data_IF_094780867591
#
_entry.id   IF_094780867591
#
_cell.length_a   1.000
_cell.length_b   1.000
_cell.length_c   1.000
_cell.angle_alpha   90.00
_cell.angle_beta   90.00
_cell.angle_gamma   90.00
#
_symmetry.space_group_name_H-M   'P 1'
#
loop_
_entity.id
_entity.type
_entity.pdbx_description
1 polymer ?
#
# COMPACT_ATOMS: atom_id res chain seq x y z
N UNK A 1 -18.67 8.39 -10.31
CA UNK A 1 -17.49 7.09 -9.85
C UNK A 1 -16.39 7.16 -10.43
N UNK A 2 -15.04 7.55 -9.44
CA UNK A 2 -14.10 7.78 -10.55
C UNK A 2 -13.49 6.39 -11.67
N UNK A 3 -13.47 6.69 -12.74
CA UNK A 3 -13.35 5.77 -14.02
C UNK A 3 -12.21 5.04 -14.13
N UNK A 4 -11.29 4.78 -13.01
CA UNK A 4 -9.98 4.03 -12.75
C UNK A 4 -10.31 3.09 -12.68
N UNK A 5 -9.76 1.74 -13.01
CA UNK A 5 -9.53 0.61 -12.86
C UNK A 5 -9.38 0.60 -11.37
N UNK A 6 -10.42 -0.19 -10.60
CA UNK A 6 -10.12 -0.64 -8.93
C UNK A 6 -8.36 -1.22 -8.86
N UNK A 7 -7.70 -0.51 -8.38
CA UNK A 7 -6.18 -1.09 -7.70
C UNK A 7 -6.49 -1.97 -6.64
N UNK A 8 -6.40 -2.99 -6.17
CA UNK A 8 -6.56 -3.64 -5.22
C UNK A 8 -5.94 -3.38 -4.27
N UNK A 9 -6.20 -3.33 -2.80
CA UNK A 9 -5.45 -2.68 -1.38
C UNK A 9 -4.08 -3.48 -1.51
N UNK A 10 -3.96 -4.86 -1.71
CA UNK A 10 -3.06 -5.51 -1.41
C UNK A 10 -1.44 -4.58 -2.66
N UNK A 11 -2.17 -4.18 -3.64
CA UNK A 11 -0.85 -3.63 -4.55
C UNK A 11 -0.60 -2.30 -4.16
N UNK A 12 -1.86 -1.46 -3.69
CA UNK A 12 -1.49 0.04 -3.06
C UNK A 12 -0.37 0.01 -1.80
N UNK A 13 -0.74 -1.01 -0.83
CA UNK A 13 0.51 -1.28 0.41
C UNK A 13 1.78 -1.68 -0.10
N UNK A 14 1.64 -2.18 -1.67
CA UNK A 14 2.85 -2.63 -2.06
C UNK A 14 3.80 -1.73 -2.03
N UNK A 15 2.84 -0.32 -3.22
CA UNK A 15 3.58 0.97 -3.45
C UNK A 15 3.90 1.64 -2.30
N UNK A 16 3.19 1.63 -1.48
CA UNK A 16 3.71 2.22 0.26
C UNK A 16 5.11 1.87 0.89
N UNK A 17 4.91 0.45 1.12
CA UNK A 17 6.09 -0.17 1.30
C UNK A 17 7.43 0.38 0.95
N UNK A 18 7.34 0.73 -0.62
CA UNK A 18 8.18 1.08 -1.45
C UNK A 18 8.76 2.53 -1.65
N UNK A 19 7.49 3.10 -1.15
CA UNK A 19 7.86 4.82 -1.09
C UNK A 19 8.58 5.03 0.45
N UNK A 20 8.29 4.16 1.70
CA UNK A 20 9.05 4.46 2.87
C UNK A 20 10.12 3.83 2.47
N UNK A 21 10.89 2.73 2.16
CA UNK A 21 11.67 2.09 2.13
C UNK A 21 12.69 2.96 1.56
N UNK A 22 12.31 3.75 0.45
CA UNK A 22 13.28 4.55 0.11
C UNK A 22 13.53 6.02 1.23
N UNK A 23 12.23 6.48 1.92
CA UNK A 23 12.75 7.66 2.66
C UNK A 23 13.16 6.94 3.65
N UNK A 24 12.83 5.99 3.92
CA UNK A 24 13.77 5.68 5.88
C UNK A 24 14.85 4.85 5.89
N UNK A 25 15.35 3.82 4.40
CA UNK A 25 16.13 3.06 4.09
C UNK A 25 16.01 1.76 4.79
N UNK A 26 14.90 1.62 5.48
CA UNK A 26 14.76 0.37 6.28
C UNK A 26 13.51 -0.24 5.23
N UNK A 27 13.70 -1.67 5.29
CA UNK A 27 13.08 -3.09 5.17
C UNK A 27 11.23 -2.82 6.30
N UNK A 28 10.44 -2.22 5.96
CA UNK A 28 9.18 -2.43 7.04
C UNK A 28 9.06 -3.76 7.05
N UNK A 29 8.70 -4.70 8.33
CA UNK A 29 8.17 -5.49 8.46
C UNK A 29 6.92 -5.45 9.03
N UNK A 30 6.60 -6.48 8.85
CA UNK A 30 4.85 -6.65 8.85
C UNK A 30 4.15 -6.25 10.60
N UNK A 31 5.46 -6.87 11.54
CA UNK A 31 5.73 -6.16 13.16
C UNK A 31 5.56 -4.92 13.40
N UNK A 32 6.66 -3.94 12.59
CA UNK A 32 6.20 -2.62 12.28
C UNK A 32 5.03 -2.17 12.40
N UNK A 33 4.94 -2.32 10.60
CA UNK A 33 3.59 -2.01 10.19
C UNK A 33 2.42 -2.24 11.61
N UNK A 34 2.23 -2.98 11.86
CA UNK A 34 1.47 -3.27 13.15
C UNK A 34 1.69 -2.20 13.70
N UNK A 35 2.64 -2.39 14.70
CA UNK A 35 2.80 -1.32 15.89
C UNK A 35 2.67 0.11 15.27
N UNK A 36 2.98 0.62 14.13
CA UNK A 36 2.68 1.79 13.49
C UNK A 36 1.12 2.01 13.27
N UNK A 37 0.27 1.10 13.32
CA UNK A 37 -1.13 1.73 13.35
C UNK A 37 -1.54 2.16 14.86
N UNK A 38 -0.72 2.12 15.71
CA UNK A 38 -1.70 2.45 17.15
C UNK A 38 -1.58 3.73 17.09
N UNK A 39 -2.92 4.18 17.89
CA UNK A 39 -2.91 5.81 17.80
C UNK A 39 -2.18 6.47 18.55
N UNK A 40 -1.36 6.05 19.50
CA UNK A 40 0.03 7.06 19.78
C UNK A 40 1.24 5.83 20.16
N UNK A 41 2.32 6.67 20.58
CA UNK A 41 3.57 5.63 20.94
C UNK A 41 3.16 4.70 21.82
N UNK A 42 3.63 3.28 21.30
CA UNK A 42 3.47 2.51 22.94
C UNK A 42 1.92 2.38 22.63
N UNK A 43 1.15 2.78 22.25
CA UNK A 43 -0.43 2.31 22.01
C UNK A 43 -1.11 0.77 21.47
N UNK A 44 -2.04 0.84 21.94
CA UNK A 44 -2.68 -1.04 20.88
C UNK A 44 -2.80 -0.41 19.68
N UNK A 45 -2.11 -1.65 18.70
CA UNK A 45 -2.17 -1.98 17.52
C UNK A 45 -3.54 -1.54 17.19
N UNK A 46 -4.15 -1.24 16.04
CA UNK A 46 -5.69 -1.37 15.23
C UNK A 46 -5.53 -2.63 14.67
N UNK A 47 -4.31 -3.57 14.37
CA UNK A 47 -4.01 -4.43 13.93
C UNK A 47 -3.17 -5.46 13.85
N UNK A 48 -3.16 -7.14 14.12
CA UNK A 48 -2.04 -7.77 14.12
C UNK A 48 -1.17 -7.82 13.00
N UNK A 49 -0.02 -8.28 13.35
CA UNK A 49 0.93 -8.18 11.87
C UNK A 49 0.41 -10.08 10.97
N UNK A 50 -0.37 -10.62 11.89
CA UNK A 50 -1.22 -11.64 11.00
C UNK A 50 -2.17 -10.94 10.10
N UNK A 51 -2.75 -9.67 10.51
CA UNK A 51 -3.88 -9.04 9.74
C UNK A 51 -3.07 -8.32 8.69
N UNK A 52 -2.21 -7.77 9.00
CA UNK A 52 -1.27 -7.02 8.10
C UNK A 52 -0.56 -8.12 6.75
N UNK A 53 -0.35 -9.07 7.47
CA UNK A 53 0.28 -10.05 6.23
C UNK A 53 -0.68 -10.57 5.45
N UNK A 54 -2.14 -10.55 5.62
CA UNK A 54 -3.00 -10.98 5.42
C UNK A 54 -3.76 -9.88 4.00
N UNK A 55 -3.61 -9.07 4.62
CA UNK A 55 -3.71 -7.44 3.74
C UNK A 55 -3.11 -7.10 2.85
N UNK A 56 -1.46 -7.54 3.12
CA UNK A 56 -0.35 -7.49 2.03
C UNK A 56 -0.44 -8.36 0.75
N UNK A 57 -0.87 -9.85 1.09
CA UNK A 57 -1.03 -10.92 0.25
C UNK A 57 -2.02 -11.05 -0.59
N UNK A 58 -3.29 -9.70 -0.39
CA UNK A 58 -4.74 -10.20 -0.85
C UNK A 58 -5.35 -11.00 -0.45
N UNK A 59 -5.42 -12.07 0.66
CA UNK A 59 -6.22 -12.90 1.37
C UNK A 59 -7.03 -12.42 1.88
N UNK A 60 -6.91 -10.99 2.60
CA UNK A 60 -8.02 -10.11 3.20
C UNK A 60 -7.83 -8.60 2.23
N UNK A 61 -9.02 -8.70 1.87
CA UNK A 61 -9.76 -7.35 0.84
C UNK A 61 -9.92 -6.23 1.79
N UNK A 62 -10.94 -6.67 2.82
CA UNK A 62 -12.19 -5.31 3.21
C UNK A 62 -12.05 -5.32 4.82
N UNK A 63 -10.58 -4.42 5.17
CA UNK A 63 -10.37 -3.68 6.54
C UNK A 63 -11.51 -2.84 7.10
N UNK A 64 -11.35 -3.37 8.34
CA UNK A 64 -12.16 -2.00 8.69
C UNK A 64 -11.78 -0.66 8.72
N UNK A 65 -12.90 0.13 9.07
CA UNK A 65 -12.30 1.56 9.19
C UNK A 65 -11.28 1.64 9.99
N UNK A 66 -11.20 1.47 11.30
CA UNK A 66 -10.33 1.50 12.41
C UNK A 66 -8.63 1.54 11.70
N UNK A 67 -9.42 0.13 10.56
CA UNK A 67 -7.74 -0.38 10.38
C UNK A 67 -7.30 0.19 9.56
N UNK A 68 -8.33 0.93 8.49
CA UNK A 68 -7.76 1.60 7.51
C UNK A 68 -7.32 3.34 7.85
N UNK A 69 -7.38 3.62 8.96
CA UNK A 69 -7.02 5.44 9.66
C UNK A 69 -5.75 4.25 10.10
N UNK A 70 -5.41 3.24 10.92
CA UNK A 70 -4.15 2.70 11.45
C UNK A 70 -3.58 2.26 10.23
N UNK A 71 -3.51 2.15 9.25
CA UNK A 71 -2.37 1.70 8.29
C UNK A 71 -2.08 3.14 7.54
N UNK A 72 -2.88 3.97 7.26
CA UNK A 72 -3.10 5.30 6.71
C UNK A 72 -2.17 5.85 7.88
N UNK A 73 -1.86 6.30 8.94
CA UNK A 73 -1.01 6.48 9.70
C UNK A 73 0.08 5.56 10.01
N UNK A 74 0.03 4.35 9.80
CA UNK A 74 1.48 3.70 9.81
C UNK A 74 2.57 3.96 8.66
N UNK A 75 1.75 4.76 7.40
CA UNK A 75 2.50 4.58 6.18
C UNK A 75 2.46 6.28 5.60
N UNK A 76 2.27 7.45 6.61
CA UNK A 76 1.82 8.63 6.49
C UNK A 76 1.32 9.01 5.26
N UNK A 77 0.23 8.35 4.61
CA UNK A 77 -0.86 8.64 3.94
C UNK A 77 -2.17 9.26 3.68
N UNK A 78 -2.81 9.46 2.79
CA UNK A 78 -4.07 9.53 2.58
C UNK A 78 -5.42 8.29 3.11
N UNK A 79 -6.05 8.67 3.70
CA UNK A 79 -6.93 7.76 4.38
C UNK A 79 -7.94 6.98 2.94
N UNK A 80 -8.02 7.99 2.12
CA UNK A 80 -9.15 8.08 0.63
C UNK A 80 -8.11 7.18 -0.28
N UNK A 81 -6.83 7.42 -0.42
CA UNK A 81 -5.86 5.99 -1.16
C UNK A 81 -6.19 4.79 -0.53
N UNK A 82 -6.62 4.30 0.56
CA UNK A 82 -6.88 2.69 0.45
C UNK A 82 -8.15 2.60 0.01
N UNK A 83 -8.89 3.01 -0.23
CA UNK A 83 -10.73 3.26 -0.52
C UNK A 83 -10.25 2.27 -1.95
N UNK A 84 -11.54 1.32 -2.52
CA UNK A 84 -11.52 1.22 -4.07
C UNK A 84 -12.21 3.17 -4.75
N UNK A 85 -11.61 2.14 -5.91
CA UNK A 85 -11.89 3.80 -7.29
C UNK A 85 -10.95 5.02 -7.00
N UNK A 86 -10.03 5.19 -5.71
CA UNK A 86 -8.95 6.31 -5.26
C UNK A 86 -7.67 5.93 -5.66
N UNK A 87 -7.07 6.07 -6.77
CA UNK A 87 -5.79 5.35 -7.10
C UNK A 87 -4.52 6.56 -6.78
N UNK A 88 -4.88 8.05 -7.19
CA UNK A 88 -4.35 9.24 -7.15
C UNK A 88 -3.86 9.35 -5.88
N UNK A 89 -2.62 8.79 -5.24
CA UNK A 89 -1.82 8.88 -3.66
C UNK A 89 -1.37 10.24 -3.67
N UNK A 90 -0.52 11.29 -4.98
CA UNK A 90 -0.30 12.56 -4.79
C UNK A 90 -1.30 13.28 -5.15
N UNK A 91 -2.61 13.18 -5.87
CA UNK A 91 -3.28 13.97 -5.97
C UNK A 91 -4.27 13.91 -4.28
N UNK A 92 -4.50 13.12 -3.85
CA UNK A 92 -4.82 12.82 -2.55
C UNK A 92 -3.99 13.53 -1.65
N UNK A 93 -2.77 13.59 -1.55
CA UNK A 93 -1.90 14.07 -0.14
C UNK A 93 -2.00 15.76 -1.02
N UNK A 94 -1.86 16.16 -2.42
CA UNK A 94 -2.08 17.66 -2.65
C UNK A 94 -3.23 18.65 -1.77
N UNK A 95 -4.62 17.38 -1.83
CA UNK A 95 -5.60 17.72 -1.46
C UNK A 95 -5.35 17.78 -0.28
N UNK A 96 -4.96 17.00 0.64
CA UNK A 96 -5.41 17.09 2.28
C UNK A 96 -4.18 18.11 2.81
N UNK A 97 -2.91 18.56 2.09
CA UNK A 97 -1.67 19.21 2.49
C UNK A 97 -1.76 20.80 2.03
N UNK A 98 -2.65 21.11 1.38
CA UNK A 98 -2.38 22.28 0.66
C UNK A 98 -3.77 22.69 1.09
N UNK A 99 -4.32 23.43 1.82
CA UNK A 99 -5.91 24.73 1.47
C UNK A 99 -6.29 25.63 0.38
N UNK A 100 -4.80 25.77 -0.21
CA UNK A 100 -5.06 26.44 -1.81
C UNK A 100 -5.76 25.48 -2.67
N UNK A 101 -4.82 23.97 -2.62
CA UNK A 101 -5.87 23.31 -3.97
C UNK A 101 -6.71 22.73 -3.03
N UNK A 102 -7.57 22.89 -2.17
CA UNK A 102 -8.89 22.61 -1.96
C UNK A 102 -10.14 23.46 -2.31
N UNK A 103 -9.22 24.85 -2.20
CA UNK A 103 -10.06 25.97 -2.91
C UNK A 103 -9.92 25.99 -4.30
N UNK A 104 -9.26 25.65 -4.71
CA UNK A 104 -8.99 26.13 -5.91
C UNK A 104 -9.90 24.71 -6.86
N UNK A 105 -9.94 23.31 -5.93
CA UNK A 105 -11.15 22.84 -6.38
C UNK A 105 -12.43 22.91 -6.51
N UNK A 106 -12.86 23.71 -5.46
CA UNK A 106 -14.31 24.44 -4.61
C UNK A 106 -14.31 25.54 -6.26
N UNK A 107 -13.34 26.05 -6.34
CA UNK A 107 -13.77 27.19 -7.76
C UNK A 107 -13.91 26.67 -9.23
N UNK A 108 -13.45 25.51 -8.86
CA UNK A 108 -13.72 24.78 -10.85
C UNK A 108 -15.10 24.24 -10.38
N UNK A 109 -15.45 24.06 -9.08
CA UNK A 109 -17.28 23.03 -9.07
C UNK A 109 -17.85 23.94 -9.96
N UNK A 110 -17.80 25.29 -9.71
CA UNK A 110 -19.07 25.94 -10.46
C UNK A 110 -18.71 26.21 -12.07
N UNK A 111 -17.29 26.13 -12.45
CA UNK A 111 -17.21 26.07 -13.87
C UNK A 111 -17.08 24.83 -14.75
N UNK A 112 -17.17 23.61 -14.01
CA UNK A 112 -17.38 21.92 -14.68
C UNK A 112 -16.46 21.88 -15.31
N UNK A 113 -16.26 21.41 -16.34
CA UNK A 113 -15.26 20.26 -17.35
C UNK A 113 -14.15 21.72 -17.99
N UNK A 114 -14.88 22.56 -18.50
CA UNK A 114 -14.35 23.65 -19.48
C UNK A 114 -13.02 24.13 -18.24
N UNK A 115 -13.91 24.64 -17.27
CA UNK A 115 -12.83 25.07 -15.87
C UNK A 115 -12.02 24.30 -15.73
N UNK A 116 -12.13 22.65 -15.62
CA UNK A 116 -10.51 22.04 -15.33
C UNK A 116 -10.11 21.83 -16.53
N UNK A 117 -10.05 21.86 -17.43
CA UNK A 117 -9.21 21.90 -18.12
C UNK A 117 -8.25 23.28 -19.02
N UNK A 118 -8.85 24.38 -18.34
CA UNK A 118 -8.34 25.69 -17.74
C UNK A 118 -7.38 25.38 -16.89
N UNK A 119 -7.99 24.83 -15.75
CA UNK A 119 -6.81 24.97 -14.44
C UNK A 119 -5.89 24.17 -14.93
N UNK A 120 -5.83 23.14 -15.21
CA UNK A 120 -5.22 21.46 -16.19
C UNK A 120 -3.98 22.59 -17.05
N UNK A 121 -4.51 23.80 -17.76
CA UNK A 121 -3.06 23.72 -18.64
C UNK A 121 -2.69 25.24 -17.82
N UNK A 122 -3.17 25.47 -17.59
CA UNK A 122 -2.63 26.82 -16.34
C UNK A 122 -1.78 25.95 -15.31
N UNK A 123 -1.51 24.77 -15.05
CA UNK A 123 -0.73 24.03 -14.09
C UNK A 123 0.41 23.48 -14.92
N UNK A 124 0.20 23.12 -16.21
CA UNK A 124 0.98 22.89 -16.84
C UNK A 124 2.10 23.49 -17.24
N UNK A 125 1.66 25.42 -17.74
CA UNK A 125 2.40 26.18 -18.04
C UNK A 125 3.43 26.46 -16.86
N UNK A 126 2.83 26.68 -15.64
CA UNK A 126 3.63 26.72 -14.38
C UNK A 126 4.47 25.65 -14.10
N UNK A 127 4.50 24.63 -14.26
CA UNK A 127 5.45 23.62 -13.68
C UNK A 127 6.62 23.78 -14.79
N UNK A 128 6.21 24.63 -16.25
CA UNK A 128 7.47 24.73 -17.75
C UNK A 128 7.84 25.62 -17.33
N UNK A 129 6.91 27.11 -16.03
CA UNK A 129 8.14 28.07 -15.89
C UNK A 129 8.69 27.88 -14.91
N UNK A 130 8.52 26.91 -13.77
CA UNK A 130 9.45 26.53 -12.58
C UNK A 130 10.28 25.06 -13.28
N UNK A 131 10.59 25.07 -14.44
CA UNK A 131 11.84 24.00 -15.09
C UNK A 131 11.52 22.59 -14.96
N UNK A 132 10.39 22.23 -13.99
CA UNK A 132 9.43 20.87 -13.96
C UNK A 132 9.48 20.39 -15.55
N UNK A 133 10.34 19.95 -16.33
CA UNK A 133 9.82 19.78 -17.92
C UNK A 133 9.37 18.77 -17.78
N UNK A 134 9.16 17.72 -17.18
CA UNK A 134 8.37 16.28 -16.56
C UNK A 134 6.74 16.76 -16.66
N UNK A 135 6.09 16.75 -17.64
CA UNK A 135 4.62 16.94 -17.33
C UNK A 135 4.07 15.81 -16.70
N UNK A 136 4.80 14.93 -16.71
CA UNK A 136 4.33 13.81 -15.67
C UNK A 136 4.30 13.94 -13.95
N UNK A 137 3.28 14.18 -13.11
CA UNK A 137 3.60 13.98 -12.09
C UNK A 137 3.87 12.34 -11.64
N UNK A 138 4.86 11.89 -11.37
CA UNK A 138 4.76 9.84 -10.67
C UNK A 138 3.22 9.87 -9.98
N UNK A 139 2.82 9.81 -10.72
CA UNK A 139 1.35 8.97 -10.56
C UNK A 139 2.42 8.03 -9.67
N UNK A 140 1.74 7.41 -8.79
CA UNK A 140 2.17 6.06 -8.35
C UNK A 140 2.41 4.84 -9.39
N UNK A 141 3.30 4.43 -9.37
CA UNK A 141 3.54 3.36 -10.55
C UNK A 141 2.76 2.47 -10.72
N UNK A 142 1.73 2.33 -11.55
CA UNK A 142 1.05 1.17 -11.75
C UNK A 142 1.52 -0.03 -11.48
N UNK A 143 0.35 -0.77 -10.25
CA UNK A 143 0.84 -2.06 -9.43
C UNK A 143 1.11 -2.93 -10.90
N UNK A 144 2.87 -3.69 -10.31
CA UNK A 144 2.94 -4.55 -11.65
C UNK A 144 1.39 -5.75 -11.15
N UNK A 145 1.56 -6.02 -12.09
CA UNK A 145 0.99 -7.60 -11.98
C UNK A 145 1.45 -8.16 -11.24
N UNK A 146 0.42 -8.98 -10.32
CA UNK A 146 1.48 -10.34 -9.09
C UNK A 146 2.06 -11.21 -9.63
N UNK A 147 3.24 -11.15 -9.77
CA UNK A 147 4.28 -11.86 -9.99
C UNK A 147 3.46 -13.66 -9.76
N UNK A 148 3.65 -14.13 -10.84
CA UNK A 148 2.95 -15.96 -10.82
C UNK A 148 3.87 -16.27 -9.42
N UNK A 149 2.69 -16.97 -8.39
CA UNK A 149 3.58 -17.33 -7.54
C UNK A 149 4.43 -18.43 -7.39
N UNK A 150 6.23 -18.69 -7.24
CA UNK A 150 6.98 -19.40 -7.01
C UNK A 150 6.35 -20.66 -6.57
N UNK A 151 6.30 -21.90 -6.63
CA UNK A 151 5.30 -22.87 -6.09
C UNK A 151 6.55 -23.12 -4.92
N UNK A 152 5.74 -22.68 -3.95
CA UNK A 152 6.31 -22.68 -2.03
C UNK A 152 6.78 -24.10 -2.27
N UNK A 153 8.48 -24.03 -2.11
CA UNK A 153 8.94 -25.68 -1.56
C UNK A 153 7.99 -26.44 -0.43
N UNK A 154 7.68 -27.66 -1.03
CA UNK A 154 6.71 -28.13 -0.56
C UNK A 154 7.15 -28.37 1.60
N UNK A 155 5.97 -27.88 2.29
CA UNK A 155 6.38 -27.74 4.08
C UNK A 155 7.02 -29.86 3.88
N UNK A 156 8.23 -29.14 4.36
CA UNK A 156 9.19 -30.54 4.80
C UNK A 156 7.88 -31.58 6.04
N UNK A 157 7.11 -32.34 5.42
CA UNK A 157 6.23 -33.47 5.71
C UNK A 157 7.09 -33.66 7.08
N UNK A 158 6.47 -33.40 8.33
CA UNK A 158 6.82 -34.13 9.51
C UNK A 158 6.97 -35.77 9.45
N UNK A 159 7.98 -36.58 9.48
CA UNK A 159 7.77 -37.45 9.30
C UNK A 159 6.91 -38.03 10.43
N UNK A 160 6.25 -38.80 10.00
CA UNK A 160 5.36 -39.55 11.46
C UNK A 160 6.17 -40.40 12.33
N UNK A 161 5.76 -40.55 13.43
CA UNK A 161 6.31 -41.37 14.79
C UNK A 161 6.55 -42.42 14.45
N UNK A 162 6.05 -43.12 13.58
CA UNK A 162 6.68 -44.58 12.70
C UNK A 162 7.90 -44.56 11.73
N UNK A 163 7.92 -43.75 11.12
CA UNK A 163 9.39 -43.51 10.27
C UNK A 163 10.18 -42.86 10.83
N UNK A 164 10.61 -42.25 12.08
CA UNK A 164 11.36 -42.16 12.84
C UNK A 164 11.64 -43.44 13.59
N UNK A 165 10.56 -44.28 13.99
CA UNK A 165 10.98 -45.64 14.81
C UNK A 165 12.25 -46.46 13.99
N UNK A 166 11.44 -46.46 12.33
CA UNK A 166 12.23 -47.11 11.41
C UNK A 166 13.40 -47.10 11.15
N UNK A 167 13.97 -46.14 11.05
CA UNK A 167 14.88 -45.19 10.84
C UNK A 167 16.30 -45.36 12.26
N UNK A 168 15.67 -45.36 13.25
CA UNK A 168 16.35 -45.59 14.68
C UNK A 168 16.35 -47.22 14.74
N UNK A 169 15.63 -47.63 14.11
CA UNK A 169 16.40 -49.43 13.99
C UNK A 169 17.08 -49.94 12.85
N UNK A 170 17.17 -48.44 11.89
CA UNK A 170 18.37 -49.15 10.96
C UNK A 170 19.43 -48.28 11.49
N UNK A 171 19.82 -47.57 12.17
CA UNK A 171 20.74 -47.08 12.54
C UNK A 171 21.77 -47.64 13.51
N UNK A 172 20.82 -48.51 14.40
CA UNK A 172 21.42 -49.89 15.21
C UNK A 172 21.91 -51.08 14.56
N UNK A 173 21.63 -51.50 13.27
CA UNK A 173 21.51 -52.57 12.46
C UNK A 173 22.54 -52.56 11.38
N UNK A 174 23.75 -51.49 11.54
CA UNK A 174 24.73 -51.69 10.21
C UNK A 174 26.37 -50.82 10.34
N UNK A 175 27.10 -51.68 9.73
CA UNK A 175 27.47 -52.84 9.47
C UNK A 175 28.02 -53.90 9.93
#
# INVERSE_FOLDING_TARGET
MPLGPDTPLSSKLAVLIGRKRRTDGKTLSTRDIAVATAEAPGGKPAMTHQVVNDLLNGVKANPSTAQLIGLARAFDCPVAYLLPGYNGLTSLSVYEEYPDAREALRLIHDLGEAGAAELLEAAREIRLRHGRSDLTVQEVPEPLPPAPEPARPGRRRRLSFTEAAERAVSDLEGP
#
